data_IF_954857988589
#
_entry.id   IF_954857988589
#
_cell.length_a   1.000
_cell.length_b   1.000
_cell.length_c   1.000
_cell.angle_alpha   90.00
_cell.angle_beta   90.00
_cell.angle_gamma   90.00
#
_symmetry.space_group_name_H-M   'P 1'
#
loop_
_entity.id
_entity.type
_entity.pdbx_description
1 polymer ?
#
# COMPACT_ATOMS: atom_id res chain seq x y z
N UNK A 1 -7.80 10.88 10.30
CA UNK A 1 -7.08 9.81 10.94
C UNK A 1 -5.51 9.92 10.18
N UNK A 2 -4.51 10.04 10.45
CA UNK A 2 -3.37 9.76 10.30
C UNK A 2 -2.15 8.44 10.94
N UNK A 3 -2.85 6.84 10.14
CA UNK A 3 -1.92 5.96 10.87
C UNK A 3 -0.86 6.21 10.04
N UNK A 4 -0.37 6.34 8.99
CA UNK A 4 0.96 6.17 8.51
C UNK A 4 2.36 7.08 8.82
N UNK A 5 1.93 8.00 9.77
CA UNK A 5 2.94 9.04 9.94
C UNK A 5 3.47 8.56 11.69
N UNK A 6 4.30 8.96 11.72
CA UNK A 6 5.11 9.27 13.22
C UNK A 6 5.42 10.25 13.65
N UNK A 7 4.31 10.34 14.89
CA UNK A 7 4.26 11.97 15.26
C UNK A 7 6.14 12.31 16.50
N UNK A 8 6.54 13.23 15.79
CA UNK A 8 8.24 13.71 16.55
C UNK A 8 8.10 14.45 17.97
N UNK A 9 6.22 15.07 17.87
CA UNK A 9 6.40 16.09 19.09
C UNK A 9 6.77 15.54 20.25
N UNK A 10 6.60 14.44 20.51
CA UNK A 10 6.71 14.00 21.92
C UNK A 10 8.43 13.71 21.71
N UNK A 11 8.95 13.25 21.38
CA UNK A 11 10.57 12.78 20.79
C UNK A 11 11.34 14.24 20.81
N UNK A 12 10.66 15.90 20.34
CA UNK A 12 11.50 16.40 20.42
C UNK A 12 11.55 17.25 22.01
N UNK A 13 10.73 16.61 22.87
CA UNK A 13 10.84 17.20 24.58
C UNK A 13 11.84 16.37 25.36
N UNK A 14 12.48 15.21 24.42
CA UNK A 14 13.45 14.83 25.31
C UNK A 14 14.85 15.22 25.91
N UNK A 15 14.93 15.60 26.81
CA UNK A 15 15.92 16.12 27.15
C UNK A 15 17.58 15.19 27.40
N UNK A 16 16.63 14.09 28.19
CA UNK A 16 18.06 13.29 28.69
C UNK A 16 18.37 12.06 27.92
N UNK A 17 19.55 11.74 27.48
CA UNK A 17 19.98 10.91 26.52
C UNK A 17 19.44 9.50 26.42
N UNK A 18 18.82 9.00 27.91
CA UNK A 18 17.60 7.81 28.24
C UNK A 18 16.37 7.64 27.40
N UNK A 19 15.83 9.48 27.15
CA UNK A 19 14.79 9.48 26.70
C UNK A 19 15.11 9.99 25.09
N UNK A 20 16.21 9.95 24.66
CA UNK A 20 16.51 9.89 23.32
C UNK A 20 16.48 8.40 22.63
N UNK A 21 17.01 7.48 23.73
CA UNK A 21 17.57 6.13 22.88
C UNK A 21 16.50 5.95 22.74
N UNK A 22 14.89 6.17 24.03
CA UNK A 22 13.68 5.06 23.66
C UNK A 22 12.58 6.21 22.57
N UNK A 23 13.01 6.97 22.39
CA UNK A 23 12.12 7.61 20.95
C UNK A 23 13.16 7.21 19.90
N UNK A 24 14.45 7.44 20.04
CA UNK A 24 14.82 6.47 18.38
C UNK A 24 14.25 4.68 18.57
N UNK A 25 14.21 4.47 19.42
CA UNK A 25 13.53 2.58 19.62
C UNK A 25 12.00 2.63 19.13
N UNK A 26 11.22 3.55 19.73
CA UNK A 26 10.09 4.12 19.28
C UNK A 26 9.33 4.47 17.65
N UNK A 27 10.35 5.25 17.23
CA UNK A 27 10.03 4.94 15.83
C UNK A 27 10.83 3.88 14.83
N UNK A 28 11.94 3.33 15.54
CA UNK A 28 11.72 2.48 14.44
C UNK A 28 10.58 1.18 14.89
N UNK A 29 10.30 0.85 16.30
CA UNK A 29 9.37 -0.20 16.26
C UNK A 29 7.73 0.43 15.18
N UNK A 30 8.07 1.85 14.75
CA UNK A 30 6.48 2.10 14.43
C UNK A 30 6.83 2.07 12.99
N UNK A 31 7.83 2.05 12.12
CA UNK A 31 8.03 1.40 11.13
C UNK A 31 8.22 0.26 10.67
N UNK A 32 9.08 -0.47 11.37
CA UNK A 32 9.09 -1.76 11.72
C UNK A 32 7.66 -2.66 11.97
N UNK A 33 6.88 -2.33 12.64
CA UNK A 33 5.82 -3.18 12.48
C UNK A 33 4.66 -2.65 11.10
N UNK A 34 5.15 -1.68 10.90
CA UNK A 34 3.69 -1.21 9.41
C UNK A 34 4.54 -2.20 7.95
N UNK A 35 6.02 -2.24 8.04
CA UNK A 35 6.55 -3.04 6.94
C UNK A 35 5.91 -4.67 7.73
N UNK A 36 6.05 -5.30 8.29
CA UNK A 36 6.09 -6.28 8.99
C UNK A 36 4.64 -6.55 9.02
N UNK A 37 3.74 -5.84 9.23
CA UNK A 37 2.17 -6.11 9.02
C UNK A 37 1.86 -6.01 7.31
N UNK A 38 2.33 -4.89 6.52
CA UNK A 38 2.28 -5.36 5.02
C UNK A 38 3.15 -6.45 4.56
N UNK A 39 4.23 -7.14 5.00
CA UNK A 39 4.43 -8.30 4.88
C UNK A 39 3.88 -9.33 4.92
N UNK A 40 3.38 -9.45 6.29
CA UNK A 40 2.23 -10.57 6.47
C UNK A 40 0.66 -10.20 5.41
N UNK A 41 0.33 -9.13 5.38
CA UNK A 41 -0.50 -9.10 4.77
C UNK A 41 -0.70 -9.77 3.29
N UNK A 42 0.94 -9.02 2.43
CA UNK A 42 1.17 -9.91 1.02
C UNK A 42 1.26 -11.73 0.99
N UNK A 43 1.42 -12.06 2.34
CA UNK A 43 1.54 -13.70 2.10
C UNK A 43 0.23 -13.84 2.03
N UNK A 44 -1.13 -13.36 2.55
CA UNK A 44 -2.33 -13.76 2.83
C UNK A 44 -3.39 -13.42 1.15
N UNK A 45 -2.54 -12.15 0.90
CA UNK A 45 -3.01 -11.64 -0.62
C UNK A 45 -2.31 -12.69 -1.94
N UNK A 46 -1.44 -13.44 -1.68
CA UNK A 46 -0.59 -14.53 -2.43
C UNK A 46 -1.77 -15.92 -2.28
N UNK A 47 -2.35 -15.69 -1.38
CA UNK A 47 -3.84 -16.91 -1.11
C UNK A 47 -5.05 -16.50 -2.23
N UNK A 48 -5.31 -15.25 -2.40
CA UNK A 48 -6.15 -14.87 -3.79
C UNK A 48 -6.61 -15.32 -5.07
N UNK A 49 -4.82 -15.48 -5.19
CA UNK A 49 -4.82 -16.20 -7.11
C UNK A 49 -5.51 -17.60 -7.16
N UNK A 50 -5.83 -18.36 -5.95
CA UNK A 50 -6.11 -19.43 -6.12
C UNK A 50 -7.92 -19.33 -6.18
N UNK A 51 -8.41 -18.40 -5.24
CA UNK A 51 -10.00 -18.30 -4.79
C UNK A 51 -10.50 -17.24 -6.63
N UNK A 52 -9.52 -16.04 -7.31
CA UNK A 52 -9.87 -15.87 -8.24
C UNK A 52 -9.45 -16.75 -9.15
N UNK A 53 -8.57 -17.40 -9.33
CA UNK A 53 -8.88 -18.66 -10.53
C UNK A 53 -10.23 -19.07 -10.45
N UNK A 54 -10.44 -19.81 -9.46
CA UNK A 54 -12.11 -20.53 -8.97
C UNK A 54 -13.28 -19.41 -9.56
N UNK A 55 -12.95 -18.37 -9.02
CA UNK A 55 -14.35 -17.31 -9.80
C UNK A 55 -13.51 -17.18 -11.11
N UNK A 56 -13.12 -16.68 -11.86
CA UNK A 56 -12.78 -16.66 -13.38
C UNK A 56 -12.91 -17.93 -14.19
N UNK A 57 -13.01 -19.35 -13.64
CA UNK A 57 -13.75 -20.49 -14.22
C UNK A 57 -15.26 -20.59 -14.31
N UNK A 58 -15.36 -19.75 -12.91
CA UNK A 58 -16.83 -19.81 -12.97
C UNK A 58 -18.36 -18.96 -13.67
N UNK A 59 -17.63 -18.07 -13.60
CA UNK A 59 -17.56 -16.41 -15.05
C UNK A 59 -17.44 -17.23 -16.28
N UNK A 60 -16.50 -18.00 -16.58
CA UNK A 60 -16.14 -18.36 -17.96
C UNK A 60 -17.53 -19.52 -18.55
N UNK A 61 -17.85 -20.06 -17.49
CA UNK A 61 -18.89 -21.19 -17.37
C UNK A 61 -20.10 -20.51 -17.97
N UNK A 62 -20.47 -18.94 -17.11
CA UNK A 62 -21.14 -18.17 -17.40
C UNK A 62 -21.07 -17.25 -18.48
N UNK A 63 -20.66 -17.48 -19.76
CA UNK A 63 -19.99 -17.37 -20.94
C UNK A 63 -19.61 -16.37 -21.22
N UNK A 64 -18.98 -15.87 -20.13
CA UNK A 64 -17.29 -14.80 -20.57
C UNK A 64 -16.26 -15.43 -21.04
N UNK A 65 -15.67 -14.55 -21.94
CA UNK A 65 -14.43 -15.13 -22.63
C UNK A 65 -13.62 -15.53 -22.00
N UNK A 66 -11.95 -16.33 -22.11
CA UNK A 66 -11.04 -16.14 -21.50
C UNK A 66 -10.10 -14.30 -21.18
N UNK A 67 -10.48 -13.72 -21.95
CA UNK A 67 -10.17 -12.04 -21.88
C UNK A 67 -10.69 -11.52 -20.98
N UNK A 68 -11.84 -11.68 -20.86
CA UNK A 68 -13.06 -10.95 -20.20
C UNK A 68 -12.88 -11.05 -18.45
N UNK A 69 -12.34 -12.41 -18.39
CA UNK A 69 -11.79 -13.00 -16.66
C UNK A 69 -10.46 -12.15 -16.33
N UNK A 70 -9.76 -12.00 -17.40
CA UNK A 70 -8.46 -11.73 -16.85
C UNK A 70 -7.93 -10.25 -15.71
N UNK A 71 -9.09 -9.18 -15.84
CA UNK A 71 -9.32 -8.27 -15.00
C UNK A 71 -9.07 -8.59 -13.46
N UNK A 72 -9.75 -9.85 -13.14
CA UNK A 72 -9.33 -10.67 -11.91
C UNK A 72 -8.18 -10.99 -11.44
N UNK A 73 -7.30 -11.74 -12.64
CA UNK A 73 -5.76 -11.60 -12.17
C UNK A 73 -5.24 -10.23 -11.92
N UNK A 74 -5.37 -9.59 -12.93
CA UNK A 74 -4.65 -8.17 -12.61
C UNK A 74 -4.70 -7.54 -11.65
N UNK A 75 -5.79 -7.22 -10.98
CA UNK A 75 -6.46 -6.78 -9.58
C UNK A 75 -5.60 -7.50 -8.31
N UNK A 76 -5.20 -8.55 -8.33
CA UNK A 76 -4.41 -9.31 -7.37
C UNK A 76 -3.22 -9.29 -7.71
N UNK A 77 -2.44 -9.19 -9.36
CA UNK A 77 -1.31 -8.85 -9.89
C UNK A 77 -0.84 -7.10 -8.89
N UNK A 78 -1.44 -6.58 -8.76
CA UNK A 78 -1.67 -4.55 -9.14
C UNK A 78 -1.97 -4.59 -7.14
N UNK A 79 -2.67 -5.67 -6.37
CA UNK A 79 -2.79 -5.67 -5.10
C UNK A 79 -1.63 -5.60 -4.47
N UNK A 80 -0.62 -6.84 -5.09
CA UNK A 80 0.15 -7.28 -4.95
C UNK A 80 1.70 -7.00 -4.52
N UNK A 81 1.71 -5.94 -6.18
CA UNK A 81 2.69 -5.19 -6.35
C UNK A 81 2.37 -3.60 -5.00
N UNK A 82 1.37 -3.15 -5.15
CA UNK A 82 1.05 -1.70 -4.10
C UNK A 82 1.36 -2.29 -2.45
N UNK A 83 0.57 -3.47 -2.26
CA UNK A 83 1.60 -3.79 -0.90
C UNK A 83 2.81 -3.98 -0.99
N UNK A 84 3.71 -4.67 -1.76
CA UNK A 84 4.79 -4.88 -2.10
C UNK A 84 5.74 -3.28 -1.92
N UNK A 85 5.30 -2.33 -2.77
CA UNK A 85 5.21 -1.03 -2.30
C UNK A 85 5.33 -0.36 -1.58
N UNK A 86 4.41 -0.72 -0.37
CA UNK A 86 3.93 -0.26 0.75
C UNK A 86 5.21 -0.35 1.95
N UNK A 87 5.09 -1.47 2.11
CA UNK A 87 6.59 -1.83 2.54
C UNK A 87 7.52 -1.38 2.31
N UNK A 88 8.27 -1.36 1.33
CA UNK A 88 9.55 -0.21 0.67
C UNK A 88 9.52 1.52 1.65
N UNK A 89 7.74 1.46 1.58
CA UNK A 89 7.86 3.14 1.51
C UNK A 89 7.90 3.27 2.65
N UNK A 90 7.83 2.56 4.04
CA UNK A 90 7.91 2.54 5.00
C UNK A 90 9.69 2.54 5.76
N UNK A 91 10.22 1.52 4.79
CA UNK A 91 11.88 1.65 5.04
C UNK A 91 12.07 2.99 4.36
N UNK A 92 12.13 3.38 3.07
CA UNK A 92 12.37 4.75 2.91
C UNK A 92 12.00 6.25 3.19
N UNK A 93 10.56 6.03 4.53
CA UNK A 93 10.17 6.83 5.20
C UNK A 93 11.00 6.64 6.92
N UNK A 94 11.49 5.55 7.25
CA UNK A 94 12.19 5.33 8.59
C UNK A 94 13.63 6.33 8.53
N UNK A 95 14.32 6.34 7.20
CA UNK A 95 15.61 7.22 7.25
C UNK A 95 15.17 8.81 6.49
N UNK A 96 14.15 9.02 6.45
CA UNK A 96 13.71 10.12 6.15
C UNK A 96 13.42 11.51 7.02
N UNK A 97 14.75 12.34 6.38
CA UNK A 97 15.08 13.50 7.53
C UNK A 97 12.96 14.54 7.20
N UNK A 98 12.81 15.26 7.78
CA UNK A 98 11.53 15.69 7.83
C UNK A 98 11.63 17.33 6.69
N UNK A 99 10.80 17.22 5.77
CA UNK A 99 10.54 18.24 5.10
C UNK A 99 9.52 18.55 4.25
N UNK A 100 9.65 19.56 3.57
CA UNK A 100 8.03 19.91 3.16
C UNK A 100 7.67 18.96 1.69
N UNK A 101 8.62 17.93 1.32
CA UNK A 101 8.26 16.70 0.16
C UNK A 101 8.24 15.47 0.84
N UNK A 102 8.87 15.63 1.89
CA UNK A 102 8.06 14.48 2.77
C UNK A 102 6.94 14.06 3.54
N UNK A 103 6.41 15.49 3.81
CA UNK A 103 4.66 15.75 4.04
C UNK A 103 3.47 15.17 2.99
N UNK A 104 4.31 15.83 1.57
CA UNK A 104 3.49 14.97 0.25
C UNK A 104 4.12 13.58 0.32
N UNK A 105 5.04 13.19 0.21
CA UNK A 105 5.29 11.37 0.78
C UNK A 105 4.47 11.15 1.13
N UNK A 106 4.07 11.58 2.03
CA UNK A 106 3.43 10.79 3.48
C UNK A 106 1.58 10.98 2.74
N UNK A 107 1.29 11.75 2.43
CA UNK A 107 0.28 12.21 2.31
C UNK A 107 -0.30 11.17 0.79
N UNK A 108 0.69 10.99 -0.15
CA UNK A 108 0.52 10.37 -1.25
C UNK A 108 0.53 8.30 -0.91
N UNK A 109 1.16 8.13 0.06
CA UNK A 109 1.81 6.89 0.97
C UNK A 109 0.34 6.41 1.76
N UNK A 110 -0.65 7.15 2.17
CA UNK A 110 -2.06 7.35 2.65
C UNK A 110 -3.31 7.08 1.47
N UNK A 111 -3.25 7.81 0.74
CA UNK A 111 -4.07 7.43 -0.66
C UNK A 111 -3.69 6.17 -0.61
N UNK A 112 -2.17 5.50 -1.17
CA UNK A 112 -1.87 4.13 -2.03
C UNK A 112 -2.32 3.34 -0.83
N UNK A 113 -2.15 3.54 0.51
CA UNK A 113 -2.65 2.37 1.39
C UNK A 113 -3.88 2.62 1.70
N UNK A 114 -4.25 3.52 1.84
CA UNK A 114 -6.57 3.06 1.60
C UNK A 114 -6.63 2.37 0.12
N UNK A 115 -6.23 2.85 -1.01
CA UNK A 115 -6.43 2.17 -1.98
C UNK A 115 -6.84 0.45 -2.36
N UNK A 116 -4.99 0.56 -1.59
CA UNK A 116 -4.63 -1.21 -1.11
C UNK A 116 -5.70 -1.41 -0.61
N UNK A 117 -5.75 -1.44 1.15
CA UNK A 117 -7.03 -1.91 1.68
C UNK A 117 -8.55 -2.06 1.38
N UNK A 118 -8.88 -1.04 0.63
CA UNK A 118 -10.00 -0.92 -0.31
C UNK A 118 -10.21 -2.20 -1.21
N UNK A 119 -9.27 -2.58 -2.27
CA UNK A 119 -8.87 -3.04 -3.11
C UNK A 119 -8.98 -4.32 -2.31
N UNK A 120 -8.28 -4.58 -1.57
CA UNK A 120 -8.05 -6.06 -0.73
C UNK A 120 -9.37 -6.36 -0.06
N UNK A 121 -9.97 -5.57 0.95
CA UNK A 121 -11.25 -6.07 1.01
C UNK A 121 -12.17 -6.25 -0.15
N UNK A 122 -12.35 -5.81 -0.94
CA UNK A 122 -13.35 -6.38 -2.04
C UNK A 122 -13.11 -7.27 -2.82
N UNK A 123 -12.02 -7.79 -2.87
CA UNK A 123 -11.22 -9.00 -3.10
C UNK A 123 -11.51 -10.39 -1.99
N UNK A 124 -11.39 -9.92 -1.12
CA UNK A 124 -11.91 -10.74 0.23
C UNK A 124 -12.65 -11.13 0.64
N UNK A 125 -14.11 -10.18 0.01
CA UNK A 125 -15.56 -10.38 0.78
C UNK A 125 -16.16 -10.20 -0.48
N UNK A 126 -16.14 -9.05 -1.43
CA UNK A 126 -17.85 -8.91 -1.52
C UNK A 126 -17.80 -9.10 -3.07
N UNK A 127 -16.24 -9.46 -3.76
CA UNK A 127 -16.65 -10.55 -4.63
C UNK A 127 -17.54 -11.54 -4.99
N UNK A 128 -17.83 -12.38 -3.79
CA UNK A 128 -18.99 -13.22 -3.41
C UNK A 128 -20.06 -13.41 -3.84
N UNK A 129 -20.91 -11.87 -3.22
CA UNK A 129 -22.12 -11.57 -3.55
C UNK A 129 -22.94 -10.44 -4.69
N UNK A 130 -22.03 -10.22 -5.59
CA UNK A 130 -21.95 -9.30 -6.62
C UNK A 130 -22.76 -9.75 -8.01
N UNK A 131 -23.57 -9.08 -8.86
CA UNK A 131 -23.45 -9.58 -10.04
C UNK A 131 -22.66 -9.19 -10.96
N UNK A 132 -21.99 -10.49 -12.04
CA UNK A 132 -20.36 -10.27 -12.79
C UNK A 132 -20.44 -8.84 -13.17
N UNK A 133 -21.60 -8.07 -14.05
CA UNK A 133 -20.60 -7.22 -14.92
C UNK A 133 -20.76 -6.29 -13.35
N UNK A 134 -21.42 -5.99 -12.24
CA UNK A 134 -20.51 -4.82 -11.32
C UNK A 134 -19.40 -5.61 -10.56
N UNK A 135 -19.04 -6.58 -10.48
CA UNK A 135 -18.03 -7.23 -9.70
C UNK A 135 -16.64 -6.71 -11.29
N UNK A 136 -16.99 -6.89 -12.62
CA UNK A 136 -16.18 -6.77 -13.17
C UNK A 136 -15.22 -4.77 -13.35
N UNK A 137 -16.98 -3.91 -13.44
CA UNK A 137 -16.36 -2.54 -13.11
C UNK A 137 -15.93 -1.82 -12.12
N UNK A 138 -15.93 -2.96 -10.93
CA UNK A 138 -16.14 -2.11 -9.67
C UNK A 138 -14.41 -2.26 -9.55
N UNK A 139 -14.16 -3.92 -9.69
CA UNK A 139 -12.73 -4.50 -9.46
C UNK A 139 -11.94 -3.80 -10.72
N UNK A 140 -12.29 -3.25 -11.64
CA UNK A 140 -11.46 -2.33 -12.68
C UNK A 140 -10.90 -1.12 -12.10
N UNK A 141 -11.80 -0.51 -11.51
CA UNK A 141 -12.04 1.22 -11.25
C UNK A 141 -11.30 0.92 -9.53
N UNK A 142 -11.25 -0.12 -8.97
CA UNK A 142 -10.20 0.12 -7.71
C UNK A 142 -8.98 -0.28 -8.00
N UNK A 143 -8.65 -1.67 -8.49
CA UNK A 143 -7.05 -1.99 -9.34
C UNK A 143 -6.41 -0.75 -9.80
N UNK A 144 -7.62 0.15 -11.10
CA UNK A 144 -6.62 1.34 -11.68
C UNK A 144 -6.46 2.25 -10.46
N UNK A 145 -7.24 3.06 -9.85
CA UNK A 145 -7.01 3.63 -8.70
C UNK A 145 -5.56 3.52 -8.05
N UNK A 146 -5.63 2.36 -7.55
CA UNK A 146 -4.59 1.69 -6.66
C UNK A 146 -3.35 1.74 -7.13
N UNK A 147 -3.42 1.45 -8.88
CA UNK A 147 -2.17 1.51 -9.50
C UNK A 147 -2.33 3.41 -9.72
N UNK A 148 -2.99 3.98 -10.04
CA UNK A 148 -2.52 5.63 -9.88
C UNK A 148 -1.91 5.80 -9.05
N UNK A 149 -2.44 5.69 -7.83
CA UNK A 149 -1.57 6.36 -6.57
C UNK A 149 -0.13 5.44 -6.44
N UNK A 150 -0.14 4.54 -6.70
CA UNK A 150 1.84 3.99 -6.59
C UNK A 150 1.88 4.77 -7.48
N UNK A 151 1.81 5.01 -8.93
CA UNK A 151 2.51 5.29 -9.67
C UNK A 151 2.61 7.32 -9.52
N UNK A 152 1.71 7.35 -9.39
CA UNK A 152 1.46 9.26 -8.38
C UNK A 152 2.79 9.41 -7.28
N UNK A 153 3.11 7.95 -5.86
CA UNK A 153 3.76 7.89 -5.10
C UNK A 153 5.26 7.60 -5.67
N UNK A 154 5.09 6.88 -6.52
CA UNK A 154 6.67 6.30 -7.06
C UNK A 154 7.21 7.68 -7.92
N UNK A 155 6.23 8.59 -8.60
CA UNK A 155 7.00 9.74 -9.34
C UNK A 155 7.11 10.83 -8.63
N UNK A 156 6.87 11.10 -7.41
CA UNK A 156 7.27 11.73 -6.68
C UNK A 156 8.18 11.64 -6.13
N UNK A 157 8.63 10.28 -5.50
CA UNK A 157 9.96 9.99 -4.75
C UNK A 157 11.17 10.13 -5.64
N UNK A 158 10.67 9.81 -7.22
CA UNK A 158 11.77 9.66 -8.46
C UNK A 158 12.19 10.66 -8.19
N UNK A 159 11.53 12.27 -8.60
CA UNK A 159 11.52 13.32 -8.87
C UNK A 159 12.13 14.32 -7.66
N UNK A 160 12.00 13.68 -6.88
CA UNK A 160 12.90 13.94 -5.17
C UNK A 160 13.99 14.00 -5.43
N UNK A 161 14.23 12.13 -5.93
CA UNK A 161 15.86 11.63 -6.34
C UNK A 161 16.29 12.77 -7.01
N UNK A 162 15.68 13.42 -8.29
CA UNK A 162 16.18 14.01 -9.43
C UNK A 162 16.76 15.41 -8.95
N UNK A 163 16.24 15.88 -8.28
CA UNK A 163 16.23 17.48 -7.87
C UNK A 163 16.77 17.29 -6.02
N UNK A 164 17.52 16.11 -5.37
CA UNK A 164 17.82 16.33 -4.31
C UNK A 164 17.39 16.77 -3.22
N UNK A 165 16.03 16.41 -2.90
CA UNK A 165 15.38 16.56 -2.27
C UNK A 165 15.28 15.39 -0.29
N UNK A 166 15.27 14.48 -0.58
CA UNK A 166 15.81 13.76 0.67
C UNK A 166 16.76 14.04 1.24
N UNK A 167 17.02 14.69 2.34
CA UNK A 167 18.18 14.23 3.05
C UNK A 167 17.63 13.14 4.68
N UNK A 168 18.89 12.24 4.91
CA UNK A 168 18.51 11.34 5.58
C UNK A 168 19.09 11.50 6.79
N UNK A 169 18.73 10.38 7.87
CA UNK A 169 19.15 10.63 9.54
C UNK A 169 20.43 9.61 9.43
N UNK A 170 21.71 10.17 10.01
CA UNK A 170 22.49 8.94 10.41
C UNK A 170 21.97 8.04 10.71
#
# INVERSE_FOLDING_TARGET
YNCNRYDEREAKSARDAQEKSRAALQRYLFYCNRYLNHMQSLKFEHKLYASVKDKMEEMQQQNMSWIEVQFLKIAVDILCQCRQTLMYTYVFAYYLKRNNQSAIFEHNQRDLESATETLSEYLERDITQENLLDIKQKVQDKYRYCESRCKALLEHVHEGYEKDWWEYID
#
